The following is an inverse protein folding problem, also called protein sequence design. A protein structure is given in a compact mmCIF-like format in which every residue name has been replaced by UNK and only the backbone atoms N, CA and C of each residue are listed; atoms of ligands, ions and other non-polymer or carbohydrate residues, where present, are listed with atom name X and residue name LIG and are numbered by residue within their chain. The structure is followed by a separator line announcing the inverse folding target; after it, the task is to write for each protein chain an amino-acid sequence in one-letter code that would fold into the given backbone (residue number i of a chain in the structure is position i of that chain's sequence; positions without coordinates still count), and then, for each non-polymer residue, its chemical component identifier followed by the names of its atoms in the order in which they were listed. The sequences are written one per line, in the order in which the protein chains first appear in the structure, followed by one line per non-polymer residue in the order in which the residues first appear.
data_IF_639269358616
#
_entry.id   IF_639269358616
#
_cell.length_a   1.000
_cell.length_b   1.000
_cell.length_c   1.000
_cell.angle_alpha   90.00
_cell.angle_beta   90.00
_cell.angle_gamma   90.00
#
_symmetry.space_group_name_H-M   'P 1'
#
loop_
_entity.id
_entity.type
_entity.pdbx_description
1 polymer ?
#
# COMPACT_ATOMS: atom_id res chain seq x y z
N UNK A 1 -30.01 -0.43 -1.60
CA UNK A 1 -28.46 -1.18 -2.24
C UNK A 1 -27.65 -0.29 -1.90
N UNK A 2 -27.04 -0.36 -1.50
CA UNK A 2 -25.60 0.73 -1.20
C UNK A 2 -23.98 0.14 -2.23
N UNK A 3 -23.79 0.69 -3.32
CA UNK A 3 -22.97 -0.11 -4.11
C UNK A 3 -21.21 0.65 -3.49
N UNK A 4 -20.63 0.27 -3.18
CA UNK A 4 -19.13 0.17 -2.78
C UNK A 4 -18.60 0.91 -4.17
N UNK A 5 -18.14 1.95 -4.40
CA UNK A 5 -17.68 2.44 -5.41
C UNK A 5 -16.02 2.28 -5.06
N UNK A 6 -15.29 1.25 -5.07
CA UNK A 6 -14.05 0.74 -5.04
C UNK A 6 -13.03 1.97 -6.17
N UNK A 7 -12.85 2.87 -5.80
CA UNK A 7 -11.83 3.69 -6.40
C UNK A 7 -11.10 2.93 -6.74
N UNK A 8 -11.01 3.43 -8.71
CA UNK A 8 -10.19 2.74 -9.50
C UNK A 8 -8.62 3.04 -8.70
N UNK A 9 -8.16 1.62 -8.48
CA UNK A 9 -6.89 1.59 -9.07
C UNK A 9 -6.24 2.04 -10.32
N UNK A 10 -5.31 2.88 -10.69
CA UNK A 10 -5.26 3.00 -11.45
C UNK A 10 -4.05 1.94 -11.93
N UNK A 11 -4.16 0.22 -11.67
CA UNK A 11 -2.93 -0.36 -12.90
C UNK A 11 -2.53 0.82 -13.37
N UNK A 12 -1.03 1.07 -13.40
CA UNK A 12 -0.36 1.41 -14.39
C UNK A 12 0.37 0.14 -15.44
N UNK A 13 -0.45 -0.15 -16.50
CA UNK A 13 -0.15 -1.17 -17.24
C UNK A 13 1.10 -1.17 -17.68
N UNK A 14 2.12 -0.41 -16.73
CA UNK A 14 3.56 -0.57 -16.76
C UNK A 14 4.44 -2.27 -16.33
N UNK A 15 4.40 -3.24 -17.74
CA UNK A 15 5.32 -4.28 -17.06
C UNK A 15 4.88 -4.91 -15.56
N UNK A 16 4.24 -5.75 -15.66
CA UNK A 16 4.25 -6.47 -14.21
C UNK A 16 5.57 -7.16 -13.96
N UNK A 17 6.69 -6.68 -13.69
CA UNK A 17 8.05 -7.28 -13.63
C UNK A 17 7.63 -7.68 -12.00
N UNK A 18 7.85 -9.17 -12.10
CA UNK A 18 7.95 -10.19 -11.02
C UNK A 18 8.70 -9.79 -9.76
N UNK A 19 8.77 -9.19 -8.64
CA UNK A 19 9.27 -7.97 -7.61
C UNK A 19 9.95 -9.73 -7.49
N UNK A 20 11.36 -10.07 -8.27
CA UNK A 20 12.26 -10.64 -7.61
C UNK A 20 12.96 -10.47 -5.98
N UNK A 21 12.71 -11.19 -5.03
CA UNK A 21 13.44 -10.94 -4.01
C UNK A 21 14.43 -12.35 -3.67
N UNK A 22 15.24 -11.86 -3.56
CA UNK A 22 16.73 -13.24 -2.56
C UNK A 22 16.36 -13.59 -1.76
N UNK A 23 16.39 -14.88 -1.36
CA UNK A 23 15.95 -15.76 -0.10
C UNK A 23 17.03 -14.74 1.21
N UNK A 24 16.72 -14.64 2.30
CA UNK A 24 17.40 -13.85 3.77
C UNK A 24 17.91 -12.77 3.18
N UNK A 25 17.62 -12.02 2.28
CA UNK A 25 18.19 -10.35 2.26
C UNK A 25 16.57 -10.20 2.79
N UNK A 26 16.81 -8.66 3.50
CA UNK A 26 16.05 -8.46 3.91
C UNK A 26 15.74 -6.58 2.90
N UNK A 27 14.58 -6.39 2.32
CA UNK A 27 14.07 -5.20 1.39
C UNK A 27 13.29 -4.13 2.30
N UNK A 28 13.39 -2.90 2.04
CA UNK A 28 13.34 -1.74 3.50
C UNK A 28 12.45 -0.57 2.38
N UNK A 29 11.37 -0.76 2.32
CA UNK A 29 10.29 0.50 1.85
C UNK A 29 9.80 1.09 2.20
N UNK A 30 9.67 3.30 2.35
CA UNK A 30 8.51 3.37 2.83
C UNK A 30 7.48 3.74 2.01
N UNK A 31 6.31 3.33 2.66
CA UNK A 31 4.88 3.55 2.17
C UNK A 31 4.08 4.37 2.39
N UNK A 32 3.61 4.60 1.38
CA UNK A 32 2.31 6.07 1.88
C UNK A 32 1.61 5.54 1.25
N UNK A 33 0.23 5.49 2.63
CA UNK A 33 -1.43 5.07 1.55
C UNK A 33 -1.94 6.37 1.76
N UNK A 34 -2.98 7.00 1.02
CA UNK A 34 -3.81 7.72 1.32
C UNK A 34 -5.22 7.61 0.53
N UNK A 35 -5.90 7.69 1.35
CA UNK A 35 -7.39 7.26 1.15
C UNK A 35 -8.35 9.09 1.07
N UNK A 36 -8.98 9.36 -0.20
CA UNK A 36 -10.26 10.42 0.14
C UNK A 36 -11.34 9.95 -0.23
N UNK A 37 -11.97 11.00 0.85
CA UNK A 37 -13.44 10.79 0.52
C UNK A 37 -13.93 12.23 -0.02
N UNK A 38 -14.59 12.25 -1.26
CA UNK A 38 -15.35 13.36 -1.73
C UNK A 38 -16.99 12.96 -1.52
N UNK A 39 -17.37 13.99 -1.33
CA UNK A 39 -18.94 14.13 -1.13
C UNK A 39 -19.08 15.01 -2.28
N UNK A 40 -20.32 14.27 -3.23
CA UNK A 40 -20.84 15.14 -4.34
C UNK A 40 -21.25 16.41 -3.99
N UNK A 41 -20.91 17.59 -4.90
CA UNK A 41 -21.01 18.86 -4.52
C UNK A 41 -19.92 19.46 -4.22
N UNK A 42 -18.61 19.10 -3.86
CA UNK A 42 -17.41 19.01 -3.14
C UNK A 42 -17.24 19.82 -2.51
N UNK A 43 -17.80 20.17 -1.23
CA UNK A 43 -18.71 20.90 0.10
C UNK A 43 -17.48 20.05 1.25
N UNK A 44 -17.36 18.85 1.55
CA UNK A 44 -16.24 18.24 1.90
C UNK A 44 -15.82 17.25 1.89
N UNK A 45 -14.36 17.31 1.83
CA UNK A 45 -13.59 16.92 1.43
C UNK A 45 -12.60 16.09 2.84
N UNK A 46 -11.94 15.15 2.94
CA UNK A 46 -11.54 14.43 3.78
C UNK A 46 -10.42 13.49 3.30
N UNK A 47 -8.84 14.05 3.89
CA UNK A 47 -7.49 12.96 3.19
C UNK A 47 -7.08 12.53 4.37
N UNK A 48 -7.29 11.39 4.33
CA UNK A 48 -6.23 11.02 5.81
C UNK A 48 -5.10 9.85 4.97
N UNK A 49 -3.99 10.32 4.94
CA UNK A 49 -2.26 9.98 4.55
C UNK A 49 -1.52 9.15 5.80
N UNK A 50 -1.60 7.77 5.49
CA UNK A 50 -0.90 7.13 6.14
C UNK A 50 0.39 6.69 5.65
N UNK A 51 1.54 6.59 6.41
CA UNK A 51 3.05 6.51 6.11
C UNK A 51 3.34 5.26 6.92
N UNK A 52 4.25 4.63 6.57
CA UNK A 52 4.54 2.91 7.02
C UNK A 52 5.90 3.08 6.47
N UNK A 53 6.93 2.44 7.55
CA UNK A 53 7.86 1.32 6.63
C UNK A 53 7.52 -0.17 6.80
N UNK A 54 7.49 -0.83 5.43
CA UNK A 54 7.29 -2.09 5.20
C UNK A 54 8.85 -2.88 4.92
N UNK A 55 9.26 -3.95 5.99
CA UNK A 55 10.26 -4.44 5.57
C UNK A 55 9.82 -6.19 5.10
N UNK A 56 10.43 -6.73 4.11
CA UNK A 56 9.83 -8.09 3.41
C UNK A 56 11.17 -8.80 3.44
N UNK A 57 11.03 -10.44 3.95
CA UNK A 57 12.02 -11.01 4.15
C UNK A 57 11.89 -12.09 3.04
N UNK A 58 12.01 -12.68 2.23
CA UNK A 58 11.63 -14.14 1.45
C UNK A 58 12.38 -15.49 2.57
N UNK A 59 11.68 -16.19 2.51
CA UNK A 59 12.75 -17.55 3.67
C UNK A 59 12.73 -18.22 2.84
N UNK A 60 12.06 -18.43 1.93
CA UNK A 60 11.76 -19.67 1.03
C UNK A 60 10.52 -19.54 -0.17
N UNK A 61 10.78 -20.29 -1.67
CA UNK A 61 9.49 -19.68 -3.04
C UNK A 61 8.55 -19.89 -2.36
N UNK A 62 7.40 -20.09 -1.11
CA UNK A 62 6.51 -20.44 -0.85
C UNK A 62 6.24 -19.65 0.56
N UNK A 63 7.35 -18.75 1.08
CA UNK A 63 7.41 -18.27 2.32
C UNK A 63 8.06 -17.08 2.38
N UNK A 64 7.06 -15.89 3.10
CA UNK A 64 7.77 -14.47 3.39
C UNK A 64 7.36 -14.30 4.51
N UNK A 65 7.95 -13.15 4.88
CA UNK A 65 7.33 -12.47 6.22
C UNK A 65 7.54 -10.89 5.92
N UNK A 66 6.36 -10.16 6.00
CA UNK A 66 6.08 -8.95 5.79
C UNK A 66 6.16 -8.07 7.35
N UNK A 67 6.67 -6.92 7.58
CA UNK A 67 6.34 -6.53 9.25
C UNK A 67 6.24 -4.79 8.88
N UNK A 68 5.23 -4.17 9.16
CA UNK A 68 5.18 -2.67 8.62
C UNK A 68 5.02 -2.13 9.76
N UNK A 69 5.84 -1.12 9.64
CA UNK A 69 5.83 0.20 11.06
C UNK A 69 5.05 1.10 10.89
N UNK A 70 4.21 2.07 11.31
CA UNK A 70 3.57 3.06 11.11
C UNK A 70 4.43 4.09 12.03
N UNK A 71 4.43 5.12 10.69
CA UNK A 71 5.53 6.40 11.42
C UNK A 71 4.84 7.96 11.75
N UNK A 72 3.66 7.34 12.02
CA UNK A 72 2.52 8.10 13.16
C UNK A 72 3.00 7.86 14.34
N UNK A 73 3.52 8.98 14.80
CA UNK A 73 3.65 9.12 16.37
C UNK A 73 2.39 9.82 17.05
N UNK A 74 1.83 8.90 17.84
CA UNK A 74 0.65 9.56 18.66
C UNK A 74 1.53 10.69 19.61
#
# INVERSE_FOLDING_TARGET
MNDLVLGKMNMIEGVSGELHYEEHKEYVYDTTSTATLKVPQGKYQSVVTQRARAHIVKHSPCEFSLKVFSLVKY
#
